data_IF_672458265637
#
_entry.id   IF_672458265637
#
_cell.length_a   1.000
_cell.length_b   1.000
_cell.length_c   1.000
_cell.angle_alpha   90.00
_cell.angle_beta   90.00
_cell.angle_gamma   90.00
#
_symmetry.space_group_name_H-M   'P 1'
#
loop_
_entity.id
_entity.type
_entity.pdbx_description
1 polymer ?
#
# COMPACT_ATOMS: atom_id res chain seq x y z
N UNK A 1 28.02 13.79 61.94
CA UNK A 1 27.52 13.06 60.66
C UNK A 1 27.40 14.26 59.44
N UNK A 2 28.18 13.19 58.48
CA UNK A 2 28.22 13.92 57.37
C UNK A 2 27.32 14.91 56.71
N UNK A 3 27.77 15.78 55.85
CA UNK A 3 27.42 17.06 54.87
C UNK A 3 26.27 16.46 53.75
N UNK A 4 25.47 17.28 53.61
CA UNK A 4 24.71 17.19 52.38
C UNK A 4 24.63 18.35 51.69
N UNK A 5 25.48 18.41 50.51
CA UNK A 5 25.71 19.24 49.56
C UNK A 5 24.41 19.15 48.38
N UNK A 6 23.82 20.49 48.59
CA UNK A 6 22.92 20.50 47.26
C UNK A 6 24.14 20.70 46.00
N UNK A 7 23.95 19.95 45.41
CA UNK A 7 24.73 19.80 44.01
C UNK A 7 23.23 19.57 42.72
N UNK A 8 23.16 19.95 41.68
CA UNK A 8 22.25 19.76 40.61
C UNK A 8 21.19 20.72 40.60
N UNK A 9 21.11 21.77 40.11
CA UNK A 9 20.37 21.66 38.61
C UNK A 9 19.69 20.64 38.13
N UNK A 10 18.43 20.68 37.52
CA UNK A 10 17.69 20.00 36.98
C UNK A 10 16.44 20.27 36.66
N UNK A 11 16.54 21.19 35.22
CA UNK A 11 15.63 21.87 34.69
C UNK A 11 15.07 20.48 33.80
N UNK A 12 13.93 19.91 34.42
CA UNK A 12 14.04 18.68 34.03
C UNK A 12 12.09 19.54 33.30
N UNK A 13 12.52 20.57 31.92
CA UNK A 13 11.72 20.68 30.89
C UNK A 13 10.71 19.41 30.78
N UNK A 14 9.48 18.91 31.40
CA UNK A 14 8.77 18.43 30.87
C UNK A 14 7.95 18.34 29.78
N UNK A 15 8.91 18.21 28.71
CA UNK A 15 8.19 18.86 27.08
C UNK A 15 7.25 17.62 27.20
N UNK A 16 5.94 17.91 27.53
CA UNK A 16 4.79 17.13 26.83
C UNK A 16 4.31 17.52 25.59
N UNK A 17 5.50 16.62 24.48
CA UNK A 17 4.96 17.24 22.85
C UNK A 17 3.51 16.05 23.15
N UNK A 18 2.31 16.79 23.26
CA UNK A 18 1.46 16.33 22.58
C UNK A 18 1.39 16.19 21.33
N UNK A 19 1.64 14.69 21.56
CA UNK A 19 1.32 14.24 19.79
C UNK A 19 0.02 14.25 19.41
N UNK A 20 -0.13 15.40 17.91
CA UNK A 20 -1.18 15.74 17.50
C UNK A 20 -1.47 14.56 16.83
N UNK A 21 -2.66 13.82 17.49
CA UNK A 21 -2.75 12.46 16.69
C UNK A 21 -3.60 13.43 16.09
N UNK A 22 -3.29 14.03 14.76
CA UNK A 22 -4.42 14.46 13.98
C UNK A 22 -4.59 13.09 12.85
N UNK A 23 -5.18 12.69 13.75
CA UNK A 23 -5.84 11.39 12.59
C UNK A 23 -6.05 11.16 11.45
N UNK A 24 -4.94 10.70 11.04
CA UNK A 24 -4.40 10.41 9.42
C UNK A 24 -5.75 10.64 8.55
N UNK A 25 -6.37 11.38 7.65
CA UNK A 25 -7.38 11.18 7.08
C UNK A 25 -7.75 10.09 6.12
N UNK A 26 -8.56 8.85 6.22
CA UNK A 26 -8.76 7.65 5.84
C UNK A 26 -8.62 8.50 3.84
N UNK A 27 -7.74 7.71 2.98
CA UNK A 27 -8.17 7.79 1.48
C UNK A 27 -8.78 6.72 1.19
N UNK A 28 -9.28 6.90 0.32
CA UNK A 28 -10.00 5.56 -0.52
C UNK A 28 -9.26 5.14 -1.78
N UNK A 29 -9.21 3.77 -2.32
CA UNK A 29 -8.09 3.63 -2.96
C UNK A 29 -9.18 2.87 -3.91
N UNK A 30 -9.10 3.44 -5.40
CA UNK A 30 -9.72 2.37 -6.46
C UNK A 30 -8.48 1.69 -6.96
N UNK A 31 -8.35 0.18 -7.46
CA UNK A 31 -7.49 -0.69 -7.48
C UNK A 31 -7.69 -1.34 -8.72
N UNK A 32 -6.82 -1.71 -9.68
CA UNK A 32 -6.72 -2.62 -10.69
C UNK A 32 -5.81 -3.40 -10.68
N UNK A 33 -6.49 -5.01 -10.57
CA UNK A 33 -5.97 -6.14 -10.36
C UNK A 33 -5.55 -6.76 -11.96
N UNK A 34 -4.50 -7.46 -12.34
CA UNK A 34 -4.37 -7.42 -13.55
C UNK A 34 -3.99 -8.58 -13.49
N UNK A 35 -4.81 -10.11 -14.68
CA UNK A 35 -5.03 -10.94 -14.77
C UNK A 35 -4.08 -11.52 -16.46
N UNK A 36 -3.27 -12.59 -16.44
CA UNK A 36 -2.88 -13.33 -17.39
C UNK A 36 -3.95 -14.15 -18.13
N UNK A 37 -5.47 -14.78 -17.12
CA UNK A 37 -6.36 -15.45 -17.62
C UNK A 37 -7.82 -14.48 -17.71
N UNK A 38 -8.45 -14.60 -18.29
CA UNK A 38 -9.70 -14.07 -18.17
C UNK A 38 -11.02 -14.81 -17.11
N UNK A 39 -10.43 -16.15 -16.68
CA UNK A 39 -11.35 -17.00 -15.76
C UNK A 39 -10.77 -16.45 -14.47
N UNK A 40 -9.36 -16.73 -14.04
CA UNK A 40 -9.29 -15.63 -12.92
C UNK A 40 -9.44 -14.60 -12.60
N UNK A 41 -9.59 -13.44 -13.62
CA UNK A 41 -10.22 -12.23 -13.22
C UNK A 41 -11.43 -12.13 -13.02
N UNK A 42 -12.35 -13.16 -13.72
CA UNK A 42 -14.09 -12.78 -13.38
C UNK A 42 -14.12 -13.65 -12.10
N UNK A 43 -13.81 -14.21 -11.37
CA UNK A 43 -13.79 -15.27 -10.50
C UNK A 43 -12.97 -14.37 -9.32
N UNK A 44 -11.86 -13.84 -9.18
CA UNK A 44 -10.65 -13.29 -8.56
C UNK A 44 -10.22 -14.60 -7.79
N UNK A 45 -9.96 -16.13 -7.96
CA UNK A 45 -9.15 -17.06 -7.31
C UNK A 45 -7.92 -17.34 -7.99
N UNK A 46 -7.09 -16.53 -9.21
CA UNK A 46 -6.08 -17.06 -9.69
C UNK A 46 -4.98 -15.77 -9.02
N UNK A 47 -3.68 -16.22 -9.03
CA UNK A 47 -2.73 -15.09 -8.74
C UNK A 47 -2.85 -14.02 -9.42
N UNK A 48 -2.79 -12.38 -9.71
CA UNK A 48 -2.64 -11.76 -10.51
C UNK A 48 -1.31 -11.12 -10.76
N UNK A 49 -0.63 -10.72 -11.55
CA UNK A 49 0.45 -10.23 -11.75
C UNK A 49 0.79 -8.94 -11.56
N UNK A 50 -0.25 -8.07 -11.47
CA UNK A 50 0.26 -6.33 -10.60
C UNK A 50 -0.92 -6.21 -10.72
N UNK A 51 -0.91 -5.23 -9.18
CA UNK A 51 -1.88 -4.46 -9.10
C UNK A 51 -1.58 -2.86 -8.88
N UNK A 52 -2.45 -2.27 -9.29
CA UNK A 52 -2.08 -0.88 -8.99
C UNK A 52 -3.21 -0.09 -8.60
N UNK A 53 -2.85 0.76 -7.46
CA UNK A 53 -3.89 1.56 -6.61
C UNK A 53 -3.52 2.85 -6.77
N UNK A 54 -4.92 3.52 -6.98
CA UNK A 54 -4.81 5.19 -6.76
C UNK A 54 -5.95 6.13 -5.77
N UNK A 55 -5.45 6.67 -4.75
CA UNK A 55 -6.42 7.49 -3.81
C UNK A 55 -7.55 7.93 -4.78
N UNK A 56 -8.91 7.59 -4.52
CA UNK A 56 -10.31 7.75 -4.97
C UNK A 56 -10.51 8.87 -4.39
N UNK A 57 -10.96 10.14 -5.42
CA UNK A 57 -12.32 11.14 -5.03
C UNK A 57 -13.04 10.79 -4.25
N UNK A 58 -13.23 10.32 -3.43
CA UNK A 58 -14.29 10.18 -1.76
C UNK A 58 -15.62 9.38 -2.50
N UNK A 59 -16.22 9.16 -3.33
CA UNK A 59 -17.38 8.37 -4.10
C UNK A 59 -17.22 8.19 -5.32
N UNK A 60 -17.23 7.12 -5.77
CA UNK A 60 -17.03 6.83 -7.24
C UNK A 60 -16.49 5.37 -7.79
N UNK A 61 -15.73 4.92 -6.90
CA UNK A 61 -15.30 3.78 -6.95
C UNK A 61 -16.24 2.25 -7.57
N UNK A 62 -16.22 2.47 -8.81
CA UNK A 62 -17.52 1.38 -9.50
C UNK A 62 -16.19 -0.24 -9.22
N UNK A 63 -16.24 -1.31 -8.89
CA UNK A 63 -16.57 -2.48 -8.79
C UNK A 63 -16.31 -3.09 -10.12
N UNK A 64 -15.66 -3.33 -10.93
CA UNK A 64 -15.93 -4.00 -12.26
C UNK A 64 -14.75 -5.90 -12.21
N UNK A 65 -15.60 -7.01 -12.56
CA UNK A 65 -15.38 -7.82 -13.33
C UNK A 65 -15.42 -8.61 -14.55
N UNK A 66 -15.68 -7.44 -15.63
CA UNK A 66 -15.86 -7.46 -16.90
C UNK A 66 -14.54 -8.29 -17.54
N UNK A 67 -13.83 -7.76 -17.11
CA UNK A 67 -12.48 -8.44 -17.23
C UNK A 67 -12.15 -8.30 -19.07
N UNK A 68 -12.15 -7.14 -19.16
CA UNK A 68 -12.03 -7.32 -20.87
C UNK A 68 -10.47 -7.04 -21.13
N UNK A 69 -9.84 -8.04 -21.94
CA UNK A 69 -8.50 -7.66 -22.45
C UNK A 69 -8.30 -6.45 -22.76
N UNK A 70 -6.95 -5.88 -21.73
CA UNK A 70 -6.99 -4.43 -22.68
C UNK A 70 -5.12 -4.14 -22.38
N UNK A 71 -4.67 -3.54 -22.85
CA UNK A 71 -5.29 -3.39 -24.38
C UNK A 71 -5.30 -4.76 -24.96
N UNK A 72 -6.28 -4.70 -26.58
CA UNK A 72 -6.52 -5.95 -27.05
C UNK A 72 -5.46 -6.56 -27.28
N UNK A 73 -5.41 -8.06 -27.55
CA UNK A 73 -3.96 -8.69 -27.92
C UNK A 73 -2.82 -8.48 -26.85
N UNK A 74 -3.04 -8.10 -25.26
CA UNK A 74 -1.96 -7.99 -24.54
C UNK A 74 -1.87 -9.49 -23.45
N UNK A 75 -3.43 -10.27 -23.29
CA UNK A 75 -3.45 -11.33 -23.03
C UNK A 75 -3.43 -10.88 -20.83
N UNK A 76 -3.91 -8.97 -21.01
CA UNK A 76 -3.82 -8.82 -19.64
C UNK A 76 -5.50 -7.97 -19.37
N UNK A 77 -5.91 -8.80 -18.33
CA UNK A 77 -7.26 -8.83 -18.36
C UNK A 77 -7.42 -8.31 -16.37
N UNK A 78 -7.30 -6.89 -16.58
CA UNK A 78 -7.94 -5.48 -15.41
C UNK A 78 -9.29 -6.49 -14.56
N UNK A 79 -9.23 -6.36 -13.95
CA UNK A 79 -10.41 -5.85 -12.87
C UNK A 79 -10.56 -4.90 -11.89
N UNK A 80 -11.31 -3.82 -11.42
CA UNK A 80 -11.45 -2.99 -10.25
C UNK A 80 -11.93 -3.49 -9.66
N UNK A 81 -11.29 -2.92 -7.97
CA UNK A 81 -11.55 -3.43 -6.69
C UNK A 81 -11.77 -2.05 -6.28
N UNK A 82 -12.95 -1.82 -5.12
CA UNK A 82 -12.50 -0.69 -4.63
C UNK A 82 -12.48 -1.20 -2.87
N UNK A 83 -11.49 -0.33 -2.72
CA UNK A 83 -10.79 -0.48 -1.60
C UNK A 83 -10.96 0.81 -0.86
N UNK A 84 -11.37 0.61 0.69
CA UNK A 84 -11.78 1.93 1.46
C UNK A 84 -10.43 2.60 2.47
N UNK A 85 -8.99 1.72 2.17
CA UNK A 85 -7.77 2.78 2.54
C UNK A 85 -6.73 2.40 2.31
N UNK A 86 -5.90 2.89 1.96
CA UNK A 86 -4.39 3.42 2.45
C UNK A 86 -3.94 5.07 2.62
N UNK A 87 -4.79 5.58 3.30
CA UNK A 87 -4.70 6.52 4.16
C UNK A 87 -4.62 6.62 5.84
N UNK A 88 -4.02 5.78 5.84
CA UNK A 88 -4.15 5.88 7.50
C UNK A 88 -2.91 4.73 8.63
N UNK A 89 -2.15 5.23 9.50
CA UNK A 89 -1.67 4.23 10.66
C UNK A 89 -2.02 2.51 10.87
N UNK A 90 -2.39 2.02 9.88
CA UNK A 90 -2.49 0.60 10.10
C UNK A 90 -1.68 0.05 8.48
N UNK A 91 -2.08 0.65 7.11
CA UNK A 91 -1.73 -0.32 6.04
C UNK A 91 -2.63 -1.11 5.86
N UNK A 92 -3.76 -0.89 6.19
CA UNK A 92 -5.47 -2.00 5.64
C UNK A 92 -4.62 -2.66 4.37
N UNK A 93 -4.74 -1.57 3.39
CA UNK A 93 -4.48 -2.43 1.90
C UNK A 93 -3.28 -3.01 1.63
N UNK A 94 -2.12 -2.36 2.52
CA UNK A 94 -1.06 -3.21 2.11
C UNK A 94 -1.13 -4.81 2.94
N UNK A 95 -1.32 -4.41 4.47
CA UNK A 95 -1.39 -5.41 5.24
C UNK A 95 -2.76 -6.08 4.76
N UNK A 96 -3.34 -6.31 4.21
CA UNK A 96 -4.69 -6.94 4.30
C UNK A 96 -5.31 -7.26 3.03
N UNK A 97 -5.33 -6.23 2.23
CA UNK A 97 -5.85 -6.88 0.87
C UNK A 97 -4.31 -7.26 -0.28
N UNK A 98 -3.82 -6.89 -0.19
CA UNK A 98 -2.63 -7.15 -1.13
C UNK A 98 -2.16 -8.66 -0.48
N UNK A 99 -2.20 -9.40 0.61
CA UNK A 99 -2.38 -10.64 1.20
C UNK A 99 -3.19 -11.38 0.78
N UNK A 100 -4.39 -11.28 0.79
CA UNK A 100 -5.69 -11.90 0.30
C UNK A 100 -5.96 -11.87 -1.29
N UNK A 101 -5.04 -11.03 -2.38
CA UNK A 101 -5.44 -11.24 -3.41
C UNK A 101 -4.20 -11.65 -3.89
N UNK A 102 -2.86 -11.94 -3.62
CA UNK A 102 -1.80 -12.47 -4.07
C UNK A 102 -1.82 -13.83 -3.12
N UNK A 103 -2.30 -13.99 -2.35
CA UNK A 103 -2.15 -15.52 -1.01
C UNK A 103 -1.24 -15.50 -1.06
N UNK A 104 -0.58 -16.82 -1.16
CA UNK A 104 1.03 -17.66 -0.56
C UNK A 104 2.05 -17.04 -1.44
N UNK A 105 1.10 -16.12 -2.81
CA UNK A 105 2.61 -15.53 -3.14
C UNK A 105 3.52 -14.51 -3.21
N UNK A 106 5.05 -14.15 -3.42
CA UNK A 106 5.47 -13.20 -3.47
C UNK A 106 5.40 -12.40 -3.58
N UNK A 107 5.39 -10.93 -3.17
CA UNK A 107 5.12 -10.00 -4.35
C UNK A 107 6.40 -8.51 -3.67
N UNK A 108 5.72 -7.23 -4.59
CA UNK A 108 6.98 -6.11 -4.46
C UNK A 108 6.26 -5.14 -4.30
N UNK A 109 5.46 -4.34 -3.39
CA UNK A 109 5.34 -3.17 -3.56
C UNK A 109 6.04 -2.05 -3.32
N UNK A 110 5.37 -0.85 -4.04
CA UNK A 110 6.34 0.26 -4.78
C UNK A 110 5.35 1.49 -3.96
N UNK A 111 5.05 1.94 -2.83
CA UNK A 111 4.68 3.63 -3.00
C UNK A 111 4.66 4.72 -3.70
N UNK A 112 4.06 5.70 -4.08
CA UNK A 112 4.38 6.43 -5.08
C UNK A 112 4.18 8.06 -4.35
N UNK A 113 4.65 8.92 -3.87
CA UNK A 113 4.16 9.76 -3.14
C UNK A 113 4.77 11.14 -3.90
N UNK A 114 3.82 12.57 -3.42
CA UNK A 114 4.17 13.76 -4.42
C UNK A 114 5.35 13.93 -3.68
N UNK A 115 6.02 14.58 -5.36
CA UNK A 115 7.40 14.53 -5.41
C UNK A 115 7.82 15.94 -4.61
N UNK A 116 9.10 15.58 -3.72
CA UNK A 116 8.95 17.25 -2.57
C UNK A 116 8.82 16.92 -1.48
N UNK A 117 7.25 15.94 -1.42
CA UNK A 117 6.54 15.87 -0.12
C UNK A 117 7.06 14.86 0.89
N UNK A 118 6.48 14.75 2.28
CA UNK A 118 7.04 13.27 3.12
C UNK A 118 6.04 12.65 2.69
N UNK A 119 6.53 11.43 3.16
CA UNK A 119 5.20 10.29 3.03
C UNK A 119 4.54 10.22 3.91
N UNK A 120 3.84 10.98 3.61
CA UNK A 120 2.43 11.16 4.56
C UNK A 120 0.97 10.85 3.60
N UNK A 121 0.01 10.38 4.30
CA UNK A 121 -1.53 9.82 3.43
C UNK A 121 -1.94 10.70 2.07
N UNK A 122 -1.67 12.10 2.84
CA UNK A 122 -2.53 13.18 1.94
C UNK A 122 -1.63 13.33 0.97
N UNK A 123 -0.17 12.65 0.56
CA UNK A 123 0.76 12.99 -0.21
C UNK A 123 1.17 11.49 -1.25
N UNK A 124 0.29 10.32 -0.68
CA UNK A 124 0.49 9.17 -1.49
C UNK A 124 -0.18 9.47 -3.06
N UNK A 125 0.24 9.52 -4.03
CA UNK A 125 -0.26 9.39 -5.14
C UNK A 125 -0.72 8.13 -6.00
N UNK A 126 -0.02 7.33 -5.19
CA UNK A 126 -0.38 5.34 -6.09
C UNK A 126 0.84 4.19 -5.46
N UNK A 127 0.04 3.17 -5.26
CA UNK A 127 0.46 2.10 -4.99
C UNK A 127 0.73 1.09 -5.93
N UNK A 128 2.05 0.45 -6.41
CA UNK A 128 2.15 -0.24 -7.48
C UNK A 128 2.61 -1.59 -6.95
N UNK A 129 1.83 -2.43 -6.87
CA UNK A 129 2.36 -4.11 -6.73
C UNK A 129 2.62 -5.00 -7.34
N UNK A 130 4.01 -5.90 -7.73
CA UNK A 130 4.27 -6.38 -8.64
C UNK A 130 4.09 -7.84 -8.25
N UNK A 131 3.85 -8.94 -8.70
CA UNK A 131 4.12 -10.26 -8.57
C UNK A 131 5.28 -10.29 -8.62
N UNK A 132 6.23 -11.65 -7.54
CA UNK A 132 7.48 -11.69 -7.81
C UNK A 132 7.61 -13.01 -8.77
N UNK A 133 8.59 -13.12 -9.99
CA UNK A 133 8.46 -14.30 -10.59
C UNK A 133 8.94 -15.94 -9.66
N UNK A 134 9.05 -15.54 -8.38
CA UNK A 134 10.36 -16.66 -7.32
C UNK A 134 11.51 -17.30 -8.12
N UNK A 135 11.49 -16.41 -8.95
CA UNK A 135 13.53 -17.48 -9.72
C UNK A 135 14.65 -16.45 -8.96
N UNK A 136 14.96 -17.17 -9.14
CA UNK A 136 16.68 -17.04 -8.54
C UNK A 136 17.05 -16.47 -10.11
N UNK A 137 17.11 -15.19 -10.01
CA UNK A 137 17.93 -14.58 -11.16
C UNK A 137 19.57 -14.44 -10.41
N UNK A 138 20.24 -15.03 -10.36
CA UNK A 138 21.76 -14.73 -10.86
C UNK A 138 22.26 -13.55 -11.93
N UNK A 139 23.17 -12.94 -11.57
CA UNK A 139 23.52 -11.94 -12.05
C UNK A 139 25.04 -12.04 -13.14
N UNK A 140 25.53 -13.12 -12.04
CA UNK A 140 26.75 -13.78 -12.53
C UNK A 140 26.94 -15.23 -13.29
N UNK A 141 27.87 -15.72 -14.47
CA UNK A 141 27.62 -16.90 -14.53
C UNK A 141 29.14 -17.21 -14.17
N UNK A 142 29.28 -17.91 -12.89
CA UNK A 142 30.03 -18.97 -12.18
C UNK A 142 29.77 -20.31 -12.58
#
# INVERSE_FOLDING_TARGET
>A
MKPFRLRSLGVAAFFLAAADTTQATSINLEATVVYTASGDCTTSTGTPVLVTAVPAPNIGCSASITCTETPAGSSLFPATICSTTDGTANGAFINTNLPAIFGSSPYVVVEAYTAGQLCAAAQLSGITTYLADGKCHKTDTS
#
